data_IF_694757923247
#
_entry.id   IF_694757923247
#
_cell.length_a   1.000
_cell.length_b   1.000
_cell.length_c   1.000
_cell.angle_alpha   90.00
_cell.angle_beta   90.00
_cell.angle_gamma   90.00
#
_symmetry.space_group_name_H-M   'P 1'
#
loop_
_entity.id
_entity.type
_entity.pdbx_description
1 polymer ?
#
# COMPACT_ATOMS: atom_id res chain seq x y z
N UNK A 1 -14.62 2.37 -5.43
CA UNK A 1 -13.85 3.66 -5.44
C UNK A 1 -13.13 3.31 -4.01
N UNK A 2 -11.61 3.37 -4.19
CA UNK A 2 -10.80 3.25 -2.97
C UNK A 2 -10.18 4.45 -2.81
N UNK A 3 -10.38 4.20 -1.50
CA UNK A 3 -9.49 5.23 -0.64
C UNK A 3 -8.22 6.85 -1.40
N UNK A 4 -8.49 8.00 -1.17
CA UNK A 4 -8.09 9.04 -1.38
C UNK A 4 -6.95 9.39 -0.18
N UNK A 5 -6.42 9.09 -0.28
CA UNK A 5 -4.57 9.57 0.80
C UNK A 5 -3.27 9.69 0.31
N UNK A 6 -3.09 10.75 0.23
CA UNK A 6 -1.47 10.73 -0.64
C UNK A 6 -0.77 11.67 0.44
N UNK A 7 0.03 11.65 0.81
CA UNK A 7 0.85 12.87 1.40
C UNK A 7 2.34 12.66 0.76
N UNK A 8 2.52 13.98 0.27
CA UNK A 8 4.56 13.76 0.02
C UNK A 8 4.97 14.80 1.39
N UNK A 9 5.88 14.34 2.02
CA UNK A 9 7.09 15.26 2.72
C UNK A 9 7.27 16.53 2.19
N UNK A 10 7.79 17.40 2.98
CA UNK A 10 7.81 18.55 3.00
C UNK A 10 9.10 18.70 1.83
N UNK A 11 10.14 17.53 1.74
CA UNK A 11 10.65 17.75 1.28
C UNK A 11 11.06 16.99 0.07
N UNK A 12 9.83 16.68 -0.34
CA UNK A 12 9.33 15.36 -1.46
C UNK A 12 9.78 14.50 -1.97
N UNK A 13 10.87 13.92 -0.60
CA UNK A 13 11.71 12.20 -0.90
C UNK A 13 10.59 11.06 -0.25
N UNK A 14 9.56 11.33 0.11
CA UNK A 14 8.76 10.06 0.83
C UNK A 14 7.61 10.62 0.12
N UNK A 15 6.93 9.73 -0.61
CA UNK A 15 5.06 9.60 -0.52
C UNK A 15 4.68 8.86 0.35
N UNK A 16 3.56 9.22 0.94
CA UNK A 16 2.82 8.18 1.99
C UNK A 16 1.55 7.85 0.97
N UNK A 17 1.34 6.99 0.99
CA UNK A 17 0.04 6.36 0.28
C UNK A 17 -0.87 4.99 0.90
N UNK A 18 -2.46 5.15 0.80
CA UNK A 18 -2.98 4.64 1.80
C UNK A 18 -3.76 3.54 0.46
N UNK A 19 -3.30 2.05 1.09
CA UNK A 19 -3.90 0.83 0.42
C UNK A 19 -5.30 0.22 1.00
N UNK A 20 -6.39 0.55 0.51
CA UNK A 20 -7.71 0.07 1.52
C UNK A 20 -8.48 -0.61 1.69
N UNK A 21 -8.47 -1.62 0.23
CA UNK A 21 -8.85 -2.59 0.37
C UNK A 21 -8.11 -3.77 -0.21
N UNK A 22 -7.32 -4.18 0.01
CA UNK A 22 -6.18 -5.12 -0.42
C UNK A 22 -7.33 -6.75 -0.68
N UNK A 23 -7.28 -7.64 -1.92
CA UNK A 23 -8.14 -8.42 -2.49
C UNK A 23 -9.89 -8.06 -2.07
N UNK A 24 -10.58 -7.40 -2.54
CA UNK A 24 -11.49 -6.72 -2.50
C UNK A 24 -12.70 -7.60 -3.32
N UNK A 25 -12.22 -8.30 -4.38
CA UNK A 25 -12.83 -9.03 -5.32
C UNK A 25 -12.44 -10.54 -5.07
N UNK A 26 -11.47 -10.75 -3.87
CA UNK A 26 -12.48 -12.06 -3.04
C UNK A 26 -13.65 -12.32 -2.56
N UNK A 27 -13.80 -13.40 -3.40
CA UNK A 27 -15.28 -14.45 -2.87
C UNK A 27 -15.53 -14.25 -1.24
N UNK A 28 -14.09 -14.51 -0.91
CA UNK A 28 -13.77 -15.09 0.69
C UNK A 28 -12.57 -15.25 0.93
N UNK A 29 -12.36 -15.37 2.24
CA UNK A 29 -10.20 -14.54 2.82
C UNK A 29 -9.71 -15.99 2.01
N UNK A 30 -10.18 -17.06 1.97
CA UNK A 30 -9.18 -18.16 1.60
C UNK A 30 -8.80 -18.74 0.23
N UNK A 31 -9.93 -17.52 -0.32
CA UNK A 31 -9.48 -17.18 -2.03
C UNK A 31 -8.94 -15.76 -1.98
N UNK A 32 -8.14 -15.07 -1.20
CA UNK A 32 -7.42 -14.36 -1.42
C UNK A 32 -6.49 -14.24 -2.29
N UNK A 33 -6.24 -13.59 -3.64
CA UNK A 33 -5.13 -13.91 -4.71
C UNK A 33 -3.86 -12.78 -3.85
N UNK A 34 -3.96 -12.13 -2.38
CA UNK A 34 -2.87 -11.28 -2.17
C UNK A 34 -2.90 -11.11 -0.84
N UNK A 35 -2.20 -11.96 -0.04
CA UNK A 35 -1.95 -11.65 1.36
C UNK A 35 -1.35 -10.34 1.98
N UNK A 36 -1.33 -9.26 1.64
CA UNK A 36 -0.95 -7.99 1.60
C UNK A 36 -1.14 -7.41 2.95
N UNK A 37 -0.31 -6.29 3.54
CA UNK A 37 1.12 -6.39 2.89
C UNK A 37 2.22 -7.44 3.73
N UNK A 38 2.24 -8.08 3.96
CA UNK A 38 2.36 -8.89 5.15
C UNK A 38 3.09 -10.54 4.48
N UNK A 39 2.41 -10.99 3.72
CA UNK A 39 2.43 -12.09 2.69
C UNK A 39 2.80 -13.22 3.19
N UNK A 40 2.55 -13.58 4.77
CA UNK A 40 2.71 -14.28 5.58
C UNK A 40 1.02 -15.41 5.51
N UNK A 41 1.63 -16.91 4.81
CA UNK A 41 0.36 -18.22 5.07
C UNK A 41 -0.91 -17.34 6.32
N UNK A 42 -1.81 -17.45 6.41
CA UNK A 42 -2.53 -17.48 7.35
C UNK A 42 -2.86 -16.04 8.12
N UNK A 43 -2.49 -15.43 7.44
CA UNK A 43 -2.27 -13.98 8.01
C UNK A 43 -3.58 -13.59 6.80
N UNK A 44 -4.98 -12.94 7.15
CA UNK A 44 -5.81 -12.30 5.97
C UNK A 44 -4.93 -10.88 5.20
N UNK A 45 -5.28 -10.33 4.21
CA UNK A 45 -4.85 -9.09 4.00
C UNK A 45 -5.61 -7.82 4.67
N UNK A 46 -4.62 -6.85 5.08
CA UNK A 46 -5.12 -6.13 5.56
C UNK A 46 -4.99 -4.29 4.97
N UNK A 47 -5.74 -3.55 5.04
CA UNK A 47 -5.19 -2.02 4.66
C UNK A 47 -3.88 -1.20 5.52
N UNK A 48 -3.17 -0.43 4.49
CA UNK A 48 -1.89 -0.39 5.13
C UNK A 48 -1.42 1.25 4.58
N UNK A 49 -0.78 2.25 5.38
CA UNK A 49 -0.21 3.06 4.52
C UNK A 49 1.47 2.31 3.93
N UNK A 50 2.24 2.99 2.65
CA UNK A 50 3.22 2.64 2.41
C UNK A 50 4.01 3.77 2.37
N UNK A 51 5.68 4.00 2.07
CA UNK A 51 6.12 5.27 2.36
C UNK A 51 6.51 4.78 1.05
N UNK A 52 6.82 5.41 0.08
CA UNK A 52 7.39 5.32 -1.26
C UNK A 52 8.36 6.27 -1.11
N UNK A 53 9.76 5.70 -1.50
CA UNK A 53 11.06 6.21 -1.97
C UNK A 53 11.66 5.74 -3.37
N UNK A 54 12.44 7.35 -3.55
CA UNK A 54 13.22 6.61 -4.39
C UNK A 54 14.83 6.11 -3.15
N UNK A 55 15.43 5.48 -4.51
CA UNK A 55 16.85 4.37 -3.99
C UNK A 55 17.97 5.62 -4.07
N UNK A 56 18.23 6.74 -4.93
CA UNK A 56 19.08 7.83 -4.82
C UNK A 56 18.25 8.92 -3.76
N UNK A 57 17.84 8.77 -3.35
CA UNK A 57 17.00 9.94 -1.92
C UNK A 57 16.52 11.38 -2.71
N UNK A 58 16.50 11.00 -4.17
CA UNK A 58 15.96 12.33 -4.85
C UNK A 58 13.99 12.16 -4.64
N UNK A 59 13.54 13.44 -5.45
CA UNK A 59 12.03 14.04 -4.76
C UNK A 59 11.22 12.66 -5.62
N UNK A 60 10.00 12.36 -5.09
CA UNK A 60 9.07 11.07 -5.85
C UNK A 60 8.85 12.26 -6.86
N UNK A 61 8.83 11.54 -8.12
CA UNK A 61 7.58 11.93 -9.57
C UNK A 61 8.74 12.77 -9.91
N UNK A 62 9.53 13.26 -9.74
CA UNK A 62 10.61 14.05 -10.77
C UNK A 62 11.31 13.33 -11.81
#
# INVERSE_FOLDING_TARGET
MSAFSCHLTPDGTTLFLSVQHPAEDAETLDKAQTLWPDFRDGQPPRPSVVAIRRMDGLPVGA
#
